data_IF_053065611717
#
_entry.id   IF_053065611717
#
_cell.length_a   1.000
_cell.length_b   1.000
_cell.length_c   1.000
_cell.angle_alpha   90.00
_cell.angle_beta   90.00
_cell.angle_gamma   90.00
#
_symmetry.space_group_name_H-M   'P 1'
#
loop_
_entity.id
_entity.type
_entity.pdbx_description
1 polymer ?
#
# COMPACT_ATOMS: atom_id res chain seq x y z
N UNK A 1 30.59 -21.00 1.88
CA UNK A 1 30.61 -20.41 0.37
C UNK A 1 29.05 -19.25 -0.48
N UNK A 2 28.55 -20.33 -0.32
CA UNK A 2 27.45 -19.92 -1.05
C UNK A 2 26.32 -19.44 -0.37
N UNK A 3 26.24 -19.13 1.18
CA UNK A 3 25.25 -18.16 1.88
C UNK A 3 25.94 -16.85 2.06
N UNK A 4 26.74 -16.55 1.29
CA UNK A 4 27.22 -14.99 1.60
C UNK A 4 27.15 -14.69 -0.01
N UNK A 5 26.38 -15.14 -1.06
CA UNK A 5 26.04 -14.56 -2.23
C UNK A 5 24.27 -14.59 -1.96
N UNK A 6 23.63 -14.92 -1.09
CA UNK A 6 22.08 -14.79 -0.76
C UNK A 6 21.48 -16.03 -1.56
N UNK A 7 22.19 -16.71 -1.57
CA UNK A 7 21.97 -18.37 -1.66
C UNK A 7 21.18 -19.21 -0.70
N UNK A 8 19.90 -19.18 -0.25
CA UNK A 8 19.44 -20.29 0.23
C UNK A 8 19.45 -21.62 -0.57
N UNK A 9 20.44 -23.05 0.08
CA UNK A 9 19.87 -24.22 -0.81
C UNK A 9 18.19 -24.79 -0.22
N UNK A 10 17.62 -25.64 -1.60
CA UNK A 10 16.05 -25.92 -1.39
C UNK A 10 16.30 -27.01 -0.82
N UNK A 11 15.50 -26.36 0.55
CA UNK A 11 14.79 -27.43 1.73
C UNK A 11 14.05 -28.16 1.15
N UNK A 12 14.06 -29.10 0.80
CA UNK A 12 13.05 -30.19 0.14
C UNK A 12 11.11 -29.90 1.27
N UNK A 13 10.65 -28.73 0.48
CA UNK A 13 8.96 -29.08 1.17
C UNK A 13 7.98 -27.72 1.18
N UNK A 14 9.56 -26.23 0.04
CA UNK A 14 8.74 -25.48 0.23
C UNK A 14 8.95 -24.40 -1.46
N UNK A 15 8.32 -25.55 -2.35
CA UNK A 15 8.17 -24.69 -3.47
C UNK A 15 7.85 -25.00 -4.57
N UNK A 16 6.58 -24.87 -4.51
CA UNK A 16 5.39 -24.97 -5.56
C UNK A 16 5.95 -24.27 -6.93
N UNK A 17 6.56 -24.69 -7.52
CA UNK A 17 7.32 -24.25 -8.73
C UNK A 17 7.10 -23.03 -9.12
N UNK A 18 7.39 -21.83 -8.34
CA UNK A 18 7.47 -20.44 -8.31
C UNK A 18 9.03 -20.05 -8.63
N UNK A 19 9.74 -20.22 -8.49
CA UNK A 19 11.10 -20.04 -8.96
C UNK A 19 12.65 -21.02 -8.73
N UNK A 20 12.17 -21.69 -9.81
CA UNK A 20 13.30 -22.95 -10.10
C UNK A 20 14.76 -21.96 -9.97
N UNK A 21 14.72 -21.33 -10.58
CA UNK A 21 16.11 -20.95 -10.74
C UNK A 21 16.91 -19.61 -9.39
N UNK A 22 16.06 -19.67 -8.54
CA UNK A 22 16.40 -19.01 -7.37
C UNK A 22 16.45 -17.57 -7.66
N UNK A 23 15.83 -16.96 -8.58
CA UNK A 23 15.85 -15.20 -9.49
C UNK A 23 14.69 -14.66 -8.94
N UNK A 24 13.53 -15.36 -8.49
CA UNK A 24 12.81 -14.30 -7.72
C UNK A 24 13.45 -13.45 -6.61
N UNK A 25 14.22 -13.75 -5.41
CA UNK A 25 14.61 -12.59 -4.43
C UNK A 25 15.52 -12.13 -5.27
N UNK A 26 16.64 -11.93 -5.94
CA UNK A 26 17.56 -11.46 -6.45
C UNK A 26 16.52 -10.18 -7.14
N UNK A 27 15.32 -10.57 -8.23
CA UNK A 27 14.82 -9.72 -8.65
C UNK A 27 13.78 -8.54 -8.15
N UNK A 28 13.11 -9.22 -6.84
CA UNK A 28 12.57 -8.60 -6.02
C UNK A 28 13.40 -7.44 -5.06
N UNK A 29 15.08 -7.72 -4.91
CA UNK A 29 15.74 -6.93 -4.28
C UNK A 29 16.47 -6.13 -5.39
N UNK A 30 16.77 -5.96 -6.51
CA UNK A 30 16.72 -5.12 -7.49
C UNK A 30 15.59 -3.97 -7.69
N UNK A 31 14.02 -4.75 -7.88
CA UNK A 31 12.89 -4.15 -8.15
C UNK A 31 13.17 -3.18 -6.46
N UNK A 32 13.05 -3.78 -5.83
CA UNK A 32 13.15 -2.81 -4.11
C UNK A 32 14.13 -1.85 -4.01
N UNK A 33 15.35 -2.16 -4.57
CA UNK A 33 16.44 -1.11 -4.76
C UNK A 33 16.46 0.07 -5.31
N UNK A 34 15.32 0.28 -6.07
CA UNK A 34 14.71 1.20 -7.26
C UNK A 34 13.86 1.50 -7.07
N UNK A 35 12.40 0.91 -6.22
CA UNK A 35 11.38 1.45 -6.22
C UNK A 35 10.99 1.78 -4.80
N UNK A 36 11.99 1.14 -3.21
CA UNK A 36 12.16 1.48 -2.38
C UNK A 36 10.45 1.94 -1.90
N UNK A 37 9.45 0.59 -1.41
CA UNK A 37 8.29 0.75 -1.08
C UNK A 37 7.33 0.78 -1.87
N UNK A 38 7.39 0.98 -3.69
CA UNK A 38 6.18 1.16 -4.37
C UNK A 38 6.48 -0.43 -4.91
N UNK A 39 5.06 -1.31 -5.23
CA UNK A 39 5.34 -2.70 -5.65
C UNK A 39 4.16 -2.68 -6.56
N UNK A 40 4.21 -3.67 -7.45
CA UNK A 40 2.92 -4.24 -8.21
C UNK A 40 2.16 -4.74 -7.61
N UNK A 41 2.11 -5.16 -6.50
CA UNK A 41 1.02 -5.28 -5.57
C UNK A 41 0.43 -4.34 -5.19
N UNK A 42 0.53 -3.04 -4.98
CA UNK A 42 -0.42 -2.26 -4.39
C UNK A 42 -1.21 -1.49 -5.60
N UNK A 43 -2.38 -1.92 -5.65
CA UNK A 43 -3.52 -1.52 -6.68
C UNK A 43 -4.16 -0.08 -6.22
N UNK A 44 -4.08 0.12 -4.78
CA UNK A 44 -5.14 1.27 -4.12
C UNK A 44 -4.29 2.19 -3.49
N UNK A 45 -3.49 3.24 -3.84
CA UNK A 45 -2.64 4.30 -2.75
C UNK A 45 -3.39 4.65 -1.21
N UNK A 46 -4.76 4.05 -1.41
CA UNK A 46 -5.59 4.99 0.31
C UNK A 46 -4.87 3.85 1.25
N UNK A 47 -4.37 2.65 0.89
CA UNK A 47 -4.19 1.73 2.17
C UNK A 47 -3.17 2.38 2.84
N UNK A 48 -2.10 3.03 2.47
CA UNK A 48 -0.93 3.88 2.66
C UNK A 48 -1.33 5.20 3.66
N UNK A 49 -2.57 5.41 3.98
CA UNK A 49 -3.44 6.49 4.69
C UNK A 49 -4.27 5.45 5.72
N UNK A 50 -4.93 4.68 5.54
CA UNK A 50 -5.97 4.01 6.07
C UNK A 50 -5.15 3.25 7.15
N UNK A 51 -4.15 1.95 6.71
CA UNK A 51 -3.50 1.24 7.61
C UNK A 51 -3.04 1.57 8.41
N UNK A 52 -2.09 2.84 8.42
CA UNK A 52 -1.47 3.63 9.68
C UNK A 52 -2.18 4.25 10.59
N UNK A 53 -3.17 4.38 10.36
CA UNK A 53 -4.17 5.09 10.83
C UNK A 53 -4.88 4.43 11.47
N UNK A 54 -5.70 3.05 11.70
CA UNK A 54 -6.19 2.14 12.47
C UNK A 54 -5.24 1.62 13.36
N UNK A 55 -3.95 2.03 13.02
CA UNK A 55 -3.01 1.21 14.14
C UNK A 55 -2.61 1.70 15.27
N UNK A 56 -2.16 3.02 14.75
CA UNK A 56 -2.21 4.83 15.45
C UNK A 56 -3.47 4.71 16.29
N UNK A 57 -4.70 4.92 15.85
CA UNK A 57 -5.68 4.75 16.38
C UNK A 57 -5.93 3.65 18.21
N UNK A 58 -5.62 2.11 17.23
CA UNK A 58 -5.42 1.80 18.25
C UNK A 58 -4.75 1.71 19.87
N UNK A 59 -3.27 2.44 19.04
CA UNK A 59 -2.32 2.45 20.21
C UNK A 59 -2.87 3.80 21.11
N UNK A 60 -3.47 4.44 20.33
CA UNK A 60 -4.32 5.84 21.21
C UNK A 60 -5.42 5.50 22.26
N UNK A 61 -5.91 4.20 21.91
CA UNK A 61 -7.29 3.79 22.70
C UNK A 61 -6.49 2.89 23.80
N UNK A 62 -5.75 2.33 23.64
CA UNK A 62 -5.58 0.51 24.45
C UNK A 62 -4.20 1.11 25.37
N UNK A 63 -2.68 2.02 24.78
CA UNK A 63 -1.61 1.66 25.08
C UNK A 63 -0.82 1.04 25.34
N UNK A 64 -1.18 0.10 23.83
CA UNK A 64 -0.35 -1.26 23.11
C UNK A 64 -0.23 -2.43 24.35
N UNK A 65 -0.94 -2.75 24.36
CA UNK A 65 -1.85 -4.02 25.56
C UNK A 65 -1.59 -5.19 24.68
N UNK A 66 -1.80 -5.37 23.86
CA UNK A 66 -2.55 -7.29 23.27
C UNK A 66 -1.77 -7.05 21.85
N UNK A 67 -1.22 -7.66 21.15
CA UNK A 67 -1.00 -8.36 19.42
C UNK A 67 -2.36 -8.78 19.15
N UNK A 68 -2.76 -9.69 19.97
CA UNK A 68 -4.44 -10.39 19.41
C UNK A 68 -5.42 -9.33 19.34
N UNK A 69 -5.60 -8.64 20.77
CA UNK A 69 -6.58 -7.32 20.12
C UNK A 69 -6.29 -6.31 19.15
N UNK A 70 -4.89 -6.06 18.82
CA UNK A 70 -4.62 -5.30 17.45
C UNK A 70 -5.09 -5.87 16.78
N UNK A 71 -4.75 -7.34 16.47
CA UNK A 71 -5.00 -7.97 14.95
C UNK A 71 -6.30 -7.74 14.50
N UNK A 72 -7.23 -8.27 15.75
CA UNK A 72 -8.92 -8.50 15.86
C UNK A 72 -9.34 -6.68 15.46
N UNK A 73 -8.91 -5.79 16.03
CA UNK A 73 -9.03 -4.28 15.71
C UNK A 73 -8.85 -4.05 14.39
N UNK A 74 -7.45 -4.00 13.57
CA UNK A 74 -7.35 -4.22 12.11
C UNK A 74 -8.19 -4.94 11.22
N UNK A 75 -8.60 -6.10 11.75
CA UNK A 75 -9.53 -7.04 10.97
C UNK A 75 -11.07 -6.49 10.72
N UNK A 76 -11.48 -5.76 11.91
CA UNK A 76 -12.71 -5.09 11.76
C UNK A 76 -12.59 -3.51 11.08
N UNK A 77 -11.84 -2.99 11.09
CA UNK A 77 -11.12 -1.81 9.68
C UNK A 77 -11.06 -2.18 8.47
N UNK A 78 -10.53 -3.23 8.38
CA UNK A 78 -10.18 -3.73 6.83
C UNK A 78 -11.37 -4.61 6.51
N UNK A 79 -12.37 -5.00 6.71
CA UNK A 79 -13.64 -5.70 7.21
C UNK A 79 -15.08 -4.19 6.59
N UNK A 80 -14.88 -3.09 7.71
CA UNK A 80 -15.57 -2.20 7.77
C UNK A 80 -15.11 -1.22 5.98
N UNK A 81 -13.87 -1.26 5.79
CA UNK A 81 -13.38 -1.04 4.68
C UNK A 81 -14.19 -1.74 3.00
N UNK A 82 -13.66 -2.96 3.59
CA UNK A 82 -14.74 -3.64 2.32
C UNK A 82 -15.99 -3.56 1.82
N UNK A 83 -16.85 -3.86 3.23
CA UNK A 83 -18.05 -3.21 3.17
C UNK A 83 -18.37 -2.31 2.86
N UNK A 84 -17.76 -0.99 2.54
CA UNK A 84 -17.97 0.31 2.06
C UNK A 84 -18.04 0.42 1.20
N UNK A 85 -16.53 -0.25 0.41
CA UNK A 85 -16.02 -0.35 -1.11
C UNK A 85 -16.97 -1.65 -1.52
N UNK A 86 -17.93 -2.51 -1.45
CA UNK A 86 -18.70 -3.66 -1.79
C UNK A 86 -20.38 -2.55 -1.85
N UNK A 87 -20.40 -2.22 -1.13
CA UNK A 87 -21.62 -1.03 -1.18
C UNK A 87 -21.68 -0.17 -2.14
N UNK A 88 -20.54 1.01 -2.43
CA UNK A 88 -19.99 1.43 -3.08
C UNK A 88 -20.32 1.10 -4.61
N UNK A 89 -19.95 -0.40 -4.62
CA UNK A 89 -20.26 -0.40 -6.09
C UNK A 89 -21.32 -0.66 -6.52
N UNK A 90 -22.04 -1.65 -5.47
CA UNK A 90 -23.77 -1.55 -5.68
C UNK A 90 -24.65 -0.43 -6.13
N UNK A 91 -24.12 0.51 -5.46
CA UNK A 91 -24.52 1.65 -5.40
C UNK A 91 -24.30 2.97 -6.25
N UNK A 92 -23.45 2.86 -6.64
CA UNK A 92 -22.78 4.47 -7.87
C UNK A 92 -21.93 3.88 -8.70
N UNK A 93 -21.88 2.32 -9.16
CA UNK A 93 -20.70 2.14 -9.89
C UNK A 93 -19.44 1.90 -9.90
N UNK A 94 -18.87 1.62 -8.40
CA UNK A 94 -17.57 2.01 -8.27
C UNK A 94 -16.64 0.91 -8.67
N UNK A 95 -15.54 1.03 -8.26
CA UNK A 95 -14.34 -0.32 -9.34
C UNK A 95 -14.56 -1.09 -8.17
N UNK A 96 -14.48 -2.33 -8.29
CA UNK A 96 -14.10 -3.79 -7.13
C UNK A 96 -12.24 -3.75 -7.29
N UNK A 97 -11.59 -3.37 -7.96
CA UNK A 97 -10.09 -3.58 -8.32
C UNK A 97 -9.55 -3.20 -6.74
N UNK A 98 -8.40 -4.17 -6.33
CA UNK A 98 -7.60 -3.95 -4.64
C UNK A 98 -8.10 -4.03 -3.61
N UNK A 99 -9.25 -4.44 -3.68
CA UNK A 99 -10.24 -4.86 -2.41
C UNK A 99 -10.22 -5.73 -1.79
N UNK A 100 -9.39 -5.89 -0.39
CA UNK A 100 -8.92 -7.04 0.01
C UNK A 100 -10.33 -7.25 1.21
N UNK A 101 -10.46 -8.31 1.36
CA UNK A 101 -11.59 -9.08 1.55
C UNK A 101 -13.10 -8.79 1.10
N UNK A 102 -12.77 -8.81 -0.37
CA UNK A 102 -14.00 -8.41 -1.38
C UNK A 102 -15.10 -9.57 -1.27
N UNK A 103 -14.21 -11.01 -1.80
CA UNK A 103 -15.27 -11.65 -1.73
C UNK A 103 -16.25 -12.25 -0.47
N UNK A 104 -15.51 -12.09 0.58
CA UNK A 104 -16.19 -12.21 2.20
C UNK A 104 -17.31 -11.29 2.07
N UNK A 105 -16.64 -10.02 1.76
CA UNK A 105 -17.32 -8.78 1.97
C UNK A 105 -18.86 -8.79 1.28
N UNK A 106 -18.48 -9.50 0.17
CA UNK A 106 -19.74 -9.61 -0.86
C UNK A 106 -20.84 -10.48 -0.74
N UNK A 107 -20.21 -11.63 0.40
CA UNK A 107 -21.18 -12.89 0.27
C UNK A 107 -22.05 -12.27 1.51
N UNK A 108 -21.15 -11.67 2.45
CA UNK A 108 -22.25 -11.35 3.76
C UNK A 108 -23.16 -10.12 3.44
N UNK A 109 -22.75 -9.31 2.42
CA UNK A 109 -23.68 -7.58 2.23
C UNK A 109 -24.71 -8.53 1.24
N UNK A 110 -24.61 -9.90 0.46
CA UNK A 110 -25.48 -9.98 -0.22
C UNK A 110 -26.83 -11.10 0.45
N UNK A 111 -26.24 -11.50 1.69
CA UNK A 111 -27.14 -12.05 2.69
C UNK A 111 -27.92 -10.95 3.54
N UNK A 112 -27.90 -9.51 3.02
CA UNK A 112 -28.91 -8.91 3.15
C UNK A 112 -29.36 -8.54 5.06
N UNK A 113 -28.45 -8.79 5.74
CA UNK A 113 -28.45 -8.89 7.09
C UNK A 113 -28.30 -7.38 8.12
N UNK A 114 -29.16 -7.15 8.60
CA UNK A 114 -29.30 -5.83 9.64
C UNK A 114 -27.89 -5.68 10.01
N UNK A 115 -27.11 -6.49 10.73
CA UNK A 115 -25.85 -6.48 11.02
C UNK A 115 -24.97 -7.28 10.31
N UNK A 116 -23.82 -6.52 10.09
CA UNK A 116 -22.68 -7.36 9.32
C UNK A 116 -21.61 -7.69 10.24
N UNK A 117 -20.83 -8.58 10.41
CA UNK A 117 -19.87 -9.29 10.86
C UNK A 117 -18.57 -8.42 10.44
N UNK A 118 -17.95 -8.05 11.82
CA UNK A 118 -16.66 -7.34 11.47
C UNK A 118 -15.65 -7.77 12.12
N UNK A 119 -16.15 -8.62 13.16
CA UNK A 119 -14.85 -9.52 13.94
C UNK A 119 -15.38 -10.28 14.72
N UNK A 120 -14.18 -11.37 15.44
CA UNK A 120 -14.61 -12.81 15.92
C UNK A 120 -14.51 -13.74 14.87
N UNK A 121 -15.32 -15.05 15.53
CA UNK A 121 -15.18 -16.42 14.46
C UNK A 121 -15.96 -16.35 13.57
N UNK A 122 -16.87 -15.41 13.26
CA UNK A 122 -17.65 -15.26 11.88
C UNK A 122 -16.76 -14.84 10.67
N UNK A 123 -15.84 -13.92 11.32
CA UNK A 123 -14.50 -13.80 10.09
C UNK A 123 -13.55 -14.91 9.76
N UNK A 124 -13.03 -15.59 8.97
CA UNK A 124 -12.46 -16.47 8.96
C UNK A 124 -10.91 -15.15 8.74
N UNK A 125 -10.09 -16.41 8.66
CA UNK A 125 -8.59 -15.64 8.59
C UNK A 125 -8.62 -15.35 6.91
N UNK A 126 -8.40 -14.42 6.56
CA UNK A 126 -8.01 -14.01 5.58
C UNK A 126 -7.16 -12.97 5.24
N UNK A 127 -6.86 -12.29 3.81
CA UNK A 127 -5.55 -12.30 3.49
C UNK A 127 -5.77 -10.61 4.57
N UNK A 128 -4.99 -9.93 4.84
CA UNK A 128 -4.90 -8.33 5.24
C UNK A 128 -4.05 -8.05 4.73
N UNK A 129 -4.11 -6.37 4.52
CA UNK A 129 -3.38 -5.32 3.54
C UNK A 129 -2.08 -5.91 4.28
N UNK A 130 -1.72 -5.85 5.62
CA UNK A 130 -0.42 -5.48 6.04
C UNK A 130 0.26 -7.24 5.82
N UNK A 131 -0.14 -7.97 5.15
CA UNK A 131 0.24 -9.18 4.82
C UNK A 131 1.65 -8.81 4.15
N UNK A 132 2.70 -9.88 3.97
CA UNK A 132 3.84 -9.84 3.16
C UNK A 132 3.77 -9.54 1.58
N UNK A 133 2.49 -10.34 0.68
CA UNK A 133 2.11 -10.34 -0.35
C UNK A 133 1.22 -9.04 -0.62
N UNK A 134 0.94 -8.24 0.26
CA UNK A 134 0.12 -7.13 0.09
C UNK A 134 0.77 -5.68 0.37
N UNK A 135 0.56 -4.91 1.44
CA UNK A 135 1.06 -2.97 1.57
C UNK A 135 2.28 -3.68 2.65
N UNK A 136 1.99 -4.49 3.35
CA UNK A 136 2.96 -4.67 4.24
C UNK A 136 4.58 -4.43 4.09
N UNK A 137 5.31 -5.06 3.18
CA UNK A 137 6.71 -4.68 3.25
C UNK A 137 6.27 -3.05 2.70
N UNK A 138 5.60 -2.65 1.74
CA UNK A 138 5.65 -1.35 1.75
C UNK A 138 5.06 -0.48 2.82
N UNK A 139 4.74 -0.48 3.73
CA UNK A 139 4.23 0.11 5.10
C UNK A 139 5.18 0.40 5.63
N UNK A 140 6.29 -0.55 5.68
CA UNK A 140 7.45 -0.41 6.72
C UNK A 140 8.49 0.26 5.84
N UNK A 141 8.71 -0.23 4.74
CA UNK A 141 9.82 0.53 3.82
C UNK A 141 9.83 2.16 3.59
N UNK A 142 8.34 2.84 4.03
CA UNK A 142 7.63 4.00 3.78
C UNK A 142 7.50 4.18 5.27
N UNK A 143 8.12 3.65 6.33
CA UNK A 143 8.36 4.35 7.68
C UNK A 143 6.85 4.39 8.08
N UNK A 144 5.66 3.57 7.12
CA UNK A 144 4.62 4.10 8.49
C UNK A 144 4.20 2.86 9.41
N UNK A 145 4.84 1.83 9.28
CA UNK A 145 4.66 0.50 10.34
C UNK A 145 5.60 0.34 10.72
N UNK A 146 5.89 -0.38 12.12
CA UNK A 146 6.89 -1.61 12.40
C UNK A 146 7.18 -2.33 11.70
N UNK A 147 8.10 -3.38 12.70
CA UNK A 147 8.23 -4.87 12.43
C UNK A 147 7.33 -5.30 12.74
N UNK A 148 6.66 -6.73 11.29
CA UNK A 148 5.62 -7.44 12.03
C UNK A 148 5.66 -8.79 12.94
N UNK A 149 6.98 -8.75 13.83
CA UNK A 149 7.12 -10.25 14.33
C UNK A 149 6.61 -9.56 16.16
N UNK A 150 6.18 -8.16 16.43
CA UNK A 150 5.86 -7.81 17.04
C UNK A 150 4.63 -6.95 17.38
N UNK A 151 3.93 -6.16 18.41
CA UNK A 151 3.23 -5.01 18.37
C UNK A 151 3.05 -4.05 17.35
N UNK A 152 2.49 -3.75 16.39
CA UNK A 152 2.64 -2.81 15.10
C UNK A 152 2.14 -1.71 15.68
N UNK A 153 3.39 -0.96 15.47
CA UNK A 153 3.56 0.93 15.77
C UNK A 153 3.63 1.45 14.93
N UNK A 154 2.70 2.75 15.00
CA UNK A 154 3.25 3.75 13.90
C UNK A 154 4.85 3.56 13.50
N UNK A 155 5.32 4.46 12.61
CA UNK A 155 6.73 5.23 12.68
C UNK A 155 6.50 6.37 12.41
N UNK A 156 7.60 7.26 12.51
CA UNK A 156 7.48 8.93 11.98
C UNK A 156 6.52 9.21 11.13
N UNK A 157 6.51 8.54 9.83
CA UNK A 157 5.93 8.78 8.66
C UNK A 157 4.47 7.99 8.76
N UNK A 158 4.12 7.34 9.53
CA UNK A 158 2.55 6.74 9.63
C UNK A 158 2.57 7.93 11.07
N UNK A 159 2.69 7.95 11.93
CA UNK A 159 2.26 9.60 12.65
C UNK A 159 1.73 10.32 12.11
N UNK A 160 2.45 10.72 11.51
CA UNK A 160 2.13 12.20 10.75
C UNK A 160 0.87 11.98 9.88
N UNK A 161 0.90 10.84 8.71
CA UNK A 161 -0.21 10.21 8.37
C UNK A 161 -1.43 10.16 9.29
N UNK A 162 -1.21 9.39 10.10
CA UNK A 162 -2.39 9.14 11.22
C UNK A 162 -3.17 10.55 12.10
N UNK A 163 -2.04 11.03 12.44
CA UNK A 163 -2.58 12.14 13.05
C UNK A 163 -3.42 13.44 12.32
N UNK A 164 -2.82 13.27 11.19
CA UNK A 164 -3.89 14.59 10.27
C UNK A 164 -5.13 13.60 9.14
N UNK A 165 -5.64 12.73 9.69
CA UNK A 165 -6.45 11.41 9.09
C UNK A 165 -7.27 11.59 10.40
N UNK A 166 -6.61 11.74 11.53
CA UNK A 166 -7.58 11.20 12.56
C UNK A 166 -9.28 11.98 12.73
N UNK A 167 -8.70 13.58 12.81
CA UNK A 167 -10.00 14.52 12.75
C UNK A 167 -11.41 14.28 11.45
N UNK A 168 -10.81 13.58 10.38
CA UNK A 168 -11.93 13.37 9.44
C UNK A 168 -12.53 12.26 9.67
N UNK A 169 -11.94 11.33 10.30
CA UNK A 169 -12.34 9.92 10.98
C UNK A 169 -12.77 9.46 12.36
N UNK A 170 -12.11 10.25 13.03
CA UNK A 170 -12.87 9.78 14.64
C UNK A 170 -14.24 10.22 14.51
N UNK A 171 -14.41 11.61 14.35
CA UNK A 171 -15.88 12.37 14.51
C UNK A 171 -17.08 12.04 13.68
N UNK A 172 -16.34 10.91 13.19
CA UNK A 172 -17.41 9.78 12.35
C UNK A 172 -18.46 9.19 13.35
N UNK A 173 -20.23 9.07 12.78
CA UNK A 173 -21.01 8.81 13.85
C UNK A 173 -20.23 7.09 14.42
N UNK A 174 -21.09 6.33 15.02
CA UNK A 174 -20.30 5.06 15.55
C UNK A 174 -18.75 4.99 15.41
N UNK A 175 -17.84 5.63 15.43
CA UNK A 175 -16.42 5.53 15.93
C UNK A 175 -16.03 4.77 17.22
N UNK A 176 -16.41 5.15 17.86
CA UNK A 176 -16.27 5.35 19.18
C UNK A 176 -16.95 3.77 19.81
N UNK A 177 -18.05 3.65 18.81
CA UNK A 177 -18.61 2.36 19.42
C UNK A 177 -17.92 0.70 18.15
N UNK A 178 -17.41 1.32 16.89
CA UNK A 178 -16.43 0.37 16.17
C UNK A 178 -15.61 0.12 16.74
N UNK A 179 -15.14 0.66 17.91
CA UNK A 179 -13.67 0.16 18.44
C UNK A 179 -13.80 -1.20 18.92
N UNK A 180 -14.89 -1.25 19.72
CA UNK A 180 -15.06 -2.99 20.17
C UNK A 180 -15.94 -3.55 19.55
N UNK A 181 -17.02 -3.65 18.38
CA UNK A 181 -17.66 -3.54 18.13
C UNK A 181 -17.38 -5.55 17.23
N UNK A 182 -18.65 -6.51 17.30
CA UNK A 182 -18.21 -7.36 16.89
C UNK A 182 -19.05 -7.49 15.39
N UNK A 183 -20.36 -6.89 15.26
CA UNK A 183 -20.94 -6.47 14.49
C UNK A 183 -20.73 -4.84 14.19
N UNK A 184 -21.23 -4.53 12.75
CA UNK A 184 -21.86 -3.10 12.47
C UNK A 184 -23.35 -3.05 11.81
N UNK A 185 -23.51 -2.31 12.19
CA UNK A 185 -24.99 -2.14 11.22
C UNK A 185 -25.18 -1.53 9.76
N UNK A 186 -25.65 -1.95 8.59
CA UNK A 186 -25.99 -1.94 7.19
C UNK A 186 -25.57 -0.54 7.37
N UNK A 187 -26.62 0.38 7.76
CA UNK A 187 -26.46 1.94 8.13
C UNK A 187 -25.56 2.58 8.40
N UNK A 188 -24.81 2.28 9.48
CA UNK A 188 -23.13 2.17 9.69
C UNK A 188 -22.10 2.63 8.34
N UNK A 189 -22.47 1.39 7.82
CA UNK A 189 -21.42 0.92 6.99
C UNK A 189 -22.10 1.99 5.72
N UNK A 190 -22.87 2.50 5.62
CA UNK A 190 -23.84 3.15 4.35
C UNK A 190 -23.11 4.43 4.61
N UNK A 191 -22.66 5.22 5.67
CA UNK A 191 -22.81 6.31 6.34
C UNK A 191 -21.38 6.35 6.40
N UNK A 192 -20.71 5.66 6.28
CA UNK A 192 -19.20 6.18 5.78
C UNK A 192 -18.25 5.64 4.27
N UNK A 193 -19.16 5.35 3.60
CA UNK A 193 -18.95 5.26 2.20
C UNK A 193 -17.85 6.18 1.85
N UNK A 194 -18.39 7.53 2.30
CA UNK A 194 -17.90 8.77 1.31
C UNK A 194 -16.31 8.54 2.27
N UNK A 195 -16.15 7.91 3.30
CA UNK A 195 -15.24 8.31 4.26
C UNK A 195 -14.00 6.77 3.93
N UNK A 196 -14.30 5.61 3.33
CA UNK A 196 -13.80 4.45 3.36
C UNK A 196 -13.56 4.23 1.93
N UNK A 197 -13.93 4.54 0.69
CA UNK A 197 -13.92 4.50 -0.99
C UNK A 197 -12.75 4.09 -1.03
N UNK A 198 -12.00 3.43 -1.30
CA UNK A 198 -10.21 2.97 -2.14
C UNK A 198 -10.53 3.89 -3.46
N UNK A 199 -11.30 4.35 -3.69
CA UNK A 199 -11.07 4.64 -5.04
C UNK A 199 -11.81 6.45 -5.13
N UNK A 200 -11.69 6.95 -3.71
CA UNK A 200 -11.81 8.04 -3.35
C UNK A 200 -10.78 8.40 -2.32
N UNK A 201 -9.63 9.46 -3.16
CA UNK A 201 -8.74 10.00 -2.00
C UNK A 201 -9.06 11.40 -2.10
N UNK A 202 -9.22 11.60 -0.61
CA UNK A 202 -9.24 13.44 -0.35
C UNK A 202 -8.07 14.12 -0.31
N UNK A 203 -8.13 15.24 -1.21
CA UNK A 203 -7.03 16.54 -1.11
C UNK A 203 -6.05 16.39 0.20
N UNK A 204 -6.33 16.07 0.90
CA UNK A 204 -5.28 15.96 2.66
C UNK A 204 -5.17 14.77 1.99
N UNK A 205 -5.25 13.83 1.74
CA UNK A 205 -4.63 12.11 1.63
C UNK A 205 -4.04 12.07 0.34
N UNK A 206 -4.29 12.94 -0.56
CA UNK A 206 -3.38 13.34 -2.18
C UNK A 206 -1.93 14.05 -1.56
N UNK A 207 -2.19 14.82 -0.61
CA UNK A 207 -1.21 15.61 -0.34
C UNK A 207 -0.24 14.84 0.63
N UNK A 208 -0.29 14.55 1.57
CA UNK A 208 0.40 13.30 2.31
C UNK A 208 0.94 12.53 1.73
N UNK A 209 -0.03 11.79 0.52
CA UNK A 209 0.93 10.49 -0.17
C UNK A 209 2.00 11.09 -1.27
N UNK A 210 1.63 12.56 -1.84
CA UNK A 210 2.69 13.37 -2.48
C UNK A 210 3.81 13.48 -1.76
N UNK A 211 3.66 13.80 -0.53
CA UNK A 211 4.65 14.08 0.56
C UNK A 211 5.79 12.93 1.05
N UNK A 212 4.91 12.34 1.10
CA UNK A 212 5.53 10.80 1.51
C UNK A 212 6.44 10.15 0.26
N UNK A 213 5.69 9.85 -0.92
CA UNK A 213 6.00 9.56 -2.20
C UNK A 213 7.50 9.77 -2.65
N UNK A 214 7.51 11.37 -2.76
CA UNK A 214 8.79 12.34 -3.21
C UNK A 214 9.62 13.18 -2.00
N UNK A 215 9.24 12.45 -1.06
CA UNK A 215 10.14 12.63 0.48
C UNK A 215 10.52 13.85 0.53
N UNK A 216 9.15 14.51 0.91
CA UNK A 216 9.22 16.08 1.05
C UNK A 216 8.65 16.35 2.21
N UNK A 217 8.98 17.55 2.55
CA UNK A 217 7.63 18.33 3.78
C UNK A 217 8.03 17.38 5.15
N UNK A 218 7.16 17.27 6.00
CA UNK A 218 7.58 16.06 7.04
C UNK A 218 7.81 15.09 6.68
N UNK A 219 8.10 14.32 5.30
CA UNK A 219 8.59 13.17 4.94
C UNK A 219 9.94 13.08 4.43
N UNK A 220 10.59 14.43 4.85
CA UNK A 220 11.79 14.68 3.85
C UNK A 220 12.98 13.33 4.44
N UNK A 221 13.98 13.83 4.22
CA UNK A 221 15.03 12.70 4.02
C UNK A 221 16.00 13.38 3.76
N UNK A 222 17.21 13.25 4.63
CA UNK A 222 19.04 13.33 4.25
C UNK A 222 19.43 13.14 2.92
N UNK A 223 19.12 12.03 2.62
CA UNK A 223 19.16 11.37 1.33
C UNK A 223 18.00 10.78 0.26
N UNK A 224 18.15 11.42 -1.05
CA UNK A 224 16.91 11.68 -1.83
C UNK A 224 16.62 10.17 -1.77
N UNK A 225 15.67 9.35 -1.45
CA UNK A 225 15.34 7.88 -1.39
C UNK A 225 15.13 7.44 -3.16
N UNK A 226 15.74 6.12 -3.40
CA UNK A 226 15.76 5.30 -5.25
C UNK A 226 14.20 5.83 -5.82
N UNK A 227 13.35 5.68 -4.71
CA UNK A 227 11.71 5.63 -5.31
C UNK A 227 11.73 7.28 -5.76
N UNK A 228 12.47 8.22 -5.20
CA UNK A 228 11.90 9.90 -5.57
C UNK A 228 12.68 9.84 -6.65
N UNK A 229 14.38 9.40 -7.20
CA UNK A 229 14.54 9.09 -7.81
C UNK A 229 13.97 8.31 -9.75
N UNK A 230 13.53 7.04 -9.17
CA UNK A 230 12.74 6.68 -9.91
C UNK A 230 11.38 7.68 -10.90
N UNK A 231 10.81 8.28 -9.64
CA UNK A 231 9.81 9.15 -10.05
C UNK A 231 10.36 10.40 -10.65
N UNK A 232 11.23 10.94 -10.62
CA UNK A 232 11.44 11.59 -10.78
C UNK A 232 12.38 11.20 -12.08
N UNK A 233 12.76 10.57 -12.62
CA UNK A 233 13.08 10.32 -14.14
C UNK A 233 11.63 9.66 -14.99
N UNK A 234 10.66 9.16 -14.16
CA UNK A 234 9.63 9.11 -14.93
C UNK A 234 9.21 9.99 -15.38
N UNK A 235 8.93 11.04 -14.32
CA UNK A 235 8.19 12.42 -14.51
C UNK A 235 9.00 13.17 -15.59
N UNK A 236 10.74 13.02 -16.07
CA UNK A 236 11.42 13.83 -16.76
C UNK A 236 11.23 13.32 -17.73
N UNK A 237 11.21 11.85 -18.50
CA UNK A 237 10.84 11.32 -19.61
C UNK A 237 9.43 11.90 -20.14
N UNK A 238 8.60 11.62 -19.29
CA UNK A 238 7.33 12.05 -19.69
C UNK A 238 6.94 13.65 -20.22
N UNK A 239 8.33 14.44 -20.01
CA UNK A 239 7.89 16.33 -19.87
C UNK A 239 9.12 15.87 -21.27
N UNK A 240 9.73 15.27 -21.76
CA UNK A 240 10.08 15.01 -23.10
C UNK A 240 9.13 14.19 -24.17
N UNK A 241 8.14 14.42 -23.89
CA UNK A 241 7.07 13.54 -24.73
C UNK A 241 7.22 14.56 -25.98
N UNK A 242 7.14 14.20 -27.15
CA UNK A 242 6.54 15.19 -28.12
C UNK A 242 5.19 14.37 -28.51
N UNK A 243 4.52 13.48 -28.52
CA UNK A 243 3.34 13.17 -29.14
C UNK A 243 2.98 11.89 -27.68
N UNK A 244 1.97 11.29 -28.02
CA UNK A 244 1.22 10.64 -27.21
C UNK A 244 2.21 9.08 -27.28
N UNK A 245 2.09 8.93 -25.82
CA UNK A 245 3.33 7.81 -25.89
C UNK A 245 2.36 6.74 -24.57
N UNK A 246 3.41 5.32 -24.84
CA UNK A 246 2.30 4.29 -24.27
C UNK A 246 3.71 4.17 -22.80
N UNK A 247 3.34 2.25 -22.78
CA UNK A 247 4.32 1.93 -21.57
C UNK A 247 5.00 1.45 -22.32
N UNK A 248 5.39 0.76 -23.90
CA UNK A 248 6.78 0.36 -24.70
C UNK A 248 7.51 1.40 -25.33
N UNK A 249 6.85 2.81 -25.30
CA UNK A 249 7.57 4.40 -25.63
C UNK A 249 8.42 3.77 -24.30
N UNK A 250 8.41 4.12 -23.31
CA UNK A 250 9.19 4.57 -21.95
C UNK A 250 10.21 3.07 -21.62
N UNK A 251 10.01 1.85 -22.29
CA UNK A 251 10.38 0.89 -21.81
C UNK A 251 11.59 0.80 -22.88
N UNK A 252 11.64 1.43 -24.41
CA UNK A 252 12.20 1.26 -25.43
C UNK A 252 13.43 2.93 -24.66
N UNK A 253 12.65 3.88 -24.87
CA UNK A 253 13.40 4.77 -24.14
C UNK A 253 14.28 4.79 -23.18
N UNK A 254 14.06 3.78 -21.81
CA UNK A 254 15.16 3.35 -20.95
C UNK A 254 15.77 2.69 -21.85
N UNK A 255 15.99 1.46 -22.30
CA UNK A 255 16.41 0.31 -22.58
C UNK A 255 17.73 0.87 -23.58
N UNK A 256 17.38 1.95 -24.16
CA UNK A 256 18.11 2.76 -25.70
C UNK A 256 19.07 4.01 -24.91
N UNK A 257 18.58 4.30 -23.55
CA UNK A 257 18.95 5.66 -23.11
C UNK A 257 19.04 6.89 -23.76
N UNK A 258 17.84 6.80 -24.26
CA UNK A 258 16.91 8.21 -24.93
C UNK A 258 16.15 8.58 -24.23
N UNK A 259 15.47 9.93 -24.24
CA UNK A 259 14.35 10.19 -23.89
C UNK A 259 13.27 9.83 -25.05
N UNK A 260 12.06 10.52 -24.50
CA UNK A 260 10.98 9.82 -25.24
C UNK A 260 10.47 10.72 -26.48
N UNK A 261 11.37 11.71 -26.54
CA UNK A 261 11.58 12.33 -28.12
C UNK A 261 12.54 12.03 -29.32
N UNK A 262 13.29 10.85 -28.37
CA UNK A 262 14.26 10.11 -29.22
C UNK A 262 15.86 10.75 -29.26
N UNK A 263 16.03 11.45 -28.60
CA UNK A 263 17.30 12.17 -27.90
C UNK A 263 17.69 11.56 -26.60
N UNK A 264 19.74 12.06 -27.09
CA UNK A 264 20.03 11.92 -25.61
C UNK A 264 19.66 11.98 -24.08
N UNK A 265 19.07 11.24 -23.41
CA UNK A 265 18.78 11.51 -22.35
C UNK A 265 19.73 12.43 -21.36
N UNK A 266 19.61 13.79 -21.39
CA UNK A 266 20.57 14.57 -20.05
C UNK A 266 19.80 15.11 -19.38
N UNK A 267 20.35 14.51 -17.94
CA UNK A 267 19.78 15.16 -16.49
C UNK A 267 20.80 15.12 -16.04
N UNK A 268 20.49 15.51 -14.52
CA UNK A 268 21.41 15.79 -13.39
C UNK A 268 21.95 14.52 -13.15
N UNK A 269 23.53 14.54 -12.08
CA UNK A 269 23.87 13.08 -12.00
C UNK A 269 23.10 12.16 -11.45
N UNK A 270 22.37 12.55 -10.40
CA UNK A 270 21.50 11.08 -9.86
C UNK A 270 20.47 10.86 -10.50
N UNK A 271 19.51 11.87 -11.41
CA UNK A 271 18.77 10.90 -12.34
C UNK A 271 19.25 10.13 -13.61
N UNK A 272 21.19 10.60 -14.38
CA UNK A 272 21.66 9.91 -14.92
C UNK A 272 22.18 8.74 -14.48
N UNK A 273 22.20 8.31 -13.36
CA UNK A 273 22.78 7.18 -12.93
C UNK A 273 21.82 6.36 -12.65
N UNK A 274 20.63 6.74 -12.13
CA UNK A 274 19.68 5.79 -11.94
C UNK A 274 18.80 5.56 -13.13
N UNK A 275 18.55 6.42 -14.38
CA UNK A 275 18.39 6.28 -15.64
C UNK A 275 19.08 4.68 -16.51
N UNK A 276 20.43 4.47 -16.08
CA UNK A 276 21.77 3.75 -16.46
C UNK A 276 21.09 2.42 -15.65
N UNK A 277 21.17 2.36 -14.25
CA UNK A 277 20.22 1.39 -13.23
C UNK A 277 19.08 0.71 -13.98
N UNK A 278 18.22 1.78 -14.43
CA UNK A 278 16.85 1.01 -15.13
C UNK A 278 17.19 0.70 -16.14
N UNK A 279 17.89 0.78 -17.35
CA UNK A 279 18.64 0.59 -18.74
C UNK A 279 19.15 -0.88 -18.43
N UNK A 280 19.86 -1.15 -17.44
CA UNK A 280 20.16 -2.71 -16.84
C UNK A 280 19.01 -3.41 -16.56
N UNK A 281 17.99 -2.93 -16.22
CA UNK A 281 17.13 -3.80 -15.95
C UNK A 281 16.15 -4.05 -16.84
N UNK A 282 16.09 -3.48 -18.10
CA UNK A 282 15.21 -3.51 -19.18
C UNK A 282 15.91 -3.97 -20.36
N UNK A 283 16.94 -4.16 -20.36
CA UNK A 283 17.41 -5.54 -21.43
C UNK A 283 17.22 -6.97 -21.16
#
# INVERSE_FOLDING_TARGET
MEAAFGWKPVLEKTSAGQDFLGLMAPIENILDAVTSGLTNATVRARYFTLVPWYFWRYTKLTGETSVKEQKAFAAGFEMLIAYANVAAIESENGTGAGIIRRDLATEEWRKGSRFLPIRGDEIPETPSPNDAVLYGPSLRRLNLLGKSDKFETCQKGGNIIASQLDPMLRDLPSCTALMTATKVAREDVESWIPHLRLDRISDLEKQLLRDLFFSTGDFEQEETPPRVLTLQLLMSLVSSATDAFNEENVENALASGTDLAGGGFNASAPLAETHTQWRIIVL
#
